data_IF_433443410008
#
_entry.id   IF_433443410008
#
_cell.length_a   1.000
_cell.length_b   1.000
_cell.length_c   1.000
_cell.angle_alpha   90.00
_cell.angle_beta   90.00
_cell.angle_gamma   90.00
#
_symmetry.space_group_name_H-M   'P 1'
#
loop_
_entity.id
_entity.type
_entity.pdbx_description
1 polymer ?
#
# COMPACT_ATOMS: atom_id res chain seq x y z
N UNK A 1 49.33 11.12 84.61
CA UNK A 1 48.29 10.33 83.41
C UNK A 1 48.86 10.06 82.53
N UNK A 2 48.70 8.97 81.82
CA UNK A 2 49.22 9.06 80.27
C UNK A 2 48.20 8.96 79.48
N UNK A 3 48.02 9.94 78.63
CA UNK A 3 46.68 10.05 77.41
C UNK A 3 46.39 8.84 76.62
N UNK A 4 45.50 8.57 75.59
CA UNK A 4 45.59 7.41 74.57
C UNK A 4 46.43 7.76 73.56
N UNK A 5 47.22 8.97 73.42
CA UNK A 5 48.38 9.34 72.70
C UNK A 5 49.67 9.36 72.89
N UNK A 6 50.05 8.66 74.48
CA UNK A 6 51.44 8.49 74.77
C UNK A 6 51.96 9.62 75.16
N UNK A 7 50.93 10.82 75.65
CA UNK A 7 51.38 12.07 76.21
C UNK A 7 51.28 11.49 77.92
N UNK A 8 52.56 12.10 78.50
CA UNK A 8 52.90 12.00 79.78
C UNK A 8 52.32 13.18 80.54
N UNK A 9 50.92 13.32 80.96
CA UNK A 9 50.59 14.67 81.70
C UNK A 9 49.59 14.42 82.59
N UNK A 10 49.27 15.26 83.27
CA UNK A 10 47.39 15.11 84.12
C UNK A 10 46.63 16.28 84.02
N UNK A 11 46.76 16.79 82.42
CA UNK A 11 45.70 17.90 81.82
C UNK A 11 44.66 17.38 81.33
N UNK A 12 43.76 17.07 81.67
CA UNK A 12 42.51 16.21 80.75
C UNK A 12 42.15 16.90 79.84
N UNK A 13 42.79 18.50 79.70
CA UNK A 13 42.52 19.63 78.67
C UNK A 13 43.36 19.08 77.36
N UNK A 14 44.14 18.78 77.16
CA UNK A 14 44.71 18.70 76.57
C UNK A 14 44.82 16.67 76.16
N UNK A 15 44.46 16.02 76.57
CA UNK A 15 44.11 15.04 76.14
C UNK A 15 43.65 14.49 74.56
N UNK A 16 44.40 14.41 73.75
CA UNK A 16 43.82 13.82 72.79
C UNK A 16 42.33 13.00 72.70
N UNK A 17 41.99 13.48 71.41
CA UNK A 17 40.44 12.87 70.98
C UNK A 17 40.68 11.50 70.00
N UNK A 18 39.21 10.81 70.09
CA UNK A 18 39.71 10.02 68.60
C UNK A 18 39.46 10.77 67.41
N UNK A 19 39.59 10.24 66.17
CA UNK A 19 39.40 10.57 65.17
C UNK A 19 38.09 9.53 64.85
N UNK A 20 37.45 10.49 63.62
CA UNK A 20 36.35 9.26 63.19
C UNK A 20 36.62 8.20 63.07
N UNK A 21 37.82 7.56 62.87
CA UNK A 21 38.59 5.96 62.58
C UNK A 21 38.32 5.31 63.88
N UNK A 22 37.86 5.97 65.14
CA UNK A 22 38.59 5.35 66.52
C UNK A 22 40.15 5.51 66.76
N UNK A 23 40.91 6.23 65.66
CA UNK A 23 42.34 6.71 66.22
C UNK A 23 43.12 7.58 66.87
N UNK A 24 43.05 7.34 68.17
CA UNK A 24 43.84 8.76 69.42
C UNK A 24 45.00 9.34 68.43
N UNK A 25 44.34 10.78 68.61
CA UNK A 25 44.98 11.82 68.00
C UNK A 25 45.75 11.40 66.79
N UNK A 26 44.20 10.92 66.10
CA UNK A 26 44.27 10.79 64.21
C UNK A 26 43.50 12.70 63.77
N UNK A 27 44.03 12.39 62.28
CA UNK A 27 43.50 13.64 62.08
C UNK A 27 42.33 13.78 60.94
N UNK A 28 41.44 12.36 60.90
CA UNK A 28 40.35 12.21 59.72
C UNK A 28 39.21 12.49 60.55
N UNK A 29 38.52 13.64 59.91
CA UNK A 29 37.33 13.78 60.10
C UNK A 29 36.01 13.27 58.91
N UNK A 30 34.66 13.22 59.46
CA UNK A 30 33.40 13.12 58.75
C UNK A 30 33.47 13.90 57.56
N UNK A 31 33.09 13.58 56.30
CA UNK A 31 32.38 14.86 55.75
C UNK A 31 30.93 14.97 55.98
N UNK A 32 30.32 15.53 54.72
CA UNK A 32 29.14 16.17 55.40
C UNK A 32 28.10 14.95 55.11
N UNK A 33 28.55 13.70 54.91
CA UNK A 33 27.48 12.47 54.70
C UNK A 33 27.98 11.49 56.04
N UNK A 34 28.74 11.90 56.92
CA UNK A 34 29.07 11.02 58.46
C UNK A 34 29.99 10.10 57.70
N UNK A 35 30.50 9.99 56.58
CA UNK A 35 31.80 8.86 56.10
C UNK A 35 33.33 9.21 56.41
N UNK A 36 34.10 8.88 57.39
CA UNK A 36 35.27 8.93 57.77
C UNK A 36 36.04 8.99 56.46
N UNK A 37 36.99 10.21 56.35
CA UNK A 37 38.05 10.63 55.49
C UNK A 37 37.52 10.13 53.86
N UNK A 38 35.48 10.41 53.74
CA UNK A 38 35.00 10.02 52.63
C UNK A 38 34.92 11.16 51.50
N UNK A 39 35.54 12.63 51.70
CA UNK A 39 35.76 13.42 50.49
C UNK A 39 34.30 13.44 49.93
N UNK A 40 33.21 13.32 50.52
CA UNK A 40 31.74 14.09 50.21
C UNK A 40 31.31 13.14 49.19
N UNK A 41 32.23 11.97 48.33
CA UNK A 41 31.54 11.02 47.53
C UNK A 41 30.91 10.64 47.45
N UNK A 42 30.14 10.12 48.90
CA UNK A 42 28.71 9.69 49.00
C UNK A 42 27.31 10.87 48.45
N UNK A 43 27.53 11.80 48.09
CA UNK A 43 26.73 12.57 47.71
C UNK A 43 26.81 13.12 46.09
N UNK A 44 26.31 12.79 45.62
CA UNK A 44 26.19 12.60 43.96
C UNK A 44 25.56 14.06 43.52
N UNK A 45 24.90 14.94 44.27
CA UNK A 45 24.01 15.66 43.95
C UNK A 45 22.46 15.88 44.32
N UNK A 46 21.97 14.64 45.24
CA UNK A 46 20.64 14.31 45.54
C UNK A 46 20.67 13.88 47.08
N UNK A 47 21.86 14.39 47.58
CA UNK A 47 21.90 13.67 49.32
C UNK A 47 23.20 12.56 49.16
N UNK A 48 23.37 12.69 50.08
CA UNK A 48 24.09 11.40 50.81
C UNK A 48 23.06 10.27 50.47
N UNK A 49 24.32 9.09 50.30
CA UNK A 49 23.49 7.43 49.83
C UNK A 49 23.02 7.61 48.84
N UNK A 50 22.48 8.53 47.87
CA UNK A 50 21.28 8.73 47.06
C UNK A 50 21.93 8.49 45.91
N UNK A 51 21.41 7.80 44.77
CA UNK A 51 21.47 8.27 43.69
C UNK A 51 21.50 9.83 42.83
N UNK A 52 23.15 9.90 41.71
CA UNK A 52 22.68 10.92 41.45
C UNK A 52 21.59 11.13 40.16
N UNK A 53 21.47 12.56 40.08
CA UNK A 53 20.34 13.10 39.60
C UNK A 53 20.25 12.19 38.63
N UNK A 54 18.73 11.98 38.06
CA UNK A 54 17.93 10.80 36.90
C UNK A 54 17.48 11.36 35.95
N UNK A 55 16.78 10.98 34.74
CA UNK A 55 15.79 11.05 33.88
C UNK A 55 16.50 11.79 32.76
N UNK A 56 15.35 12.45 31.94
CA UNK A 56 15.57 13.18 30.81
C UNK A 56 15.56 14.86 31.75
N UNK A 57 15.58 14.77 32.90
CA UNK A 57 15.31 16.20 33.22
C UNK A 57 16.41 16.47 34.43
N UNK A 58 16.93 15.64 34.89
CA UNK A 58 18.66 15.66 35.54
C UNK A 58 17.98 16.30 36.85
N UNK A 59 16.68 15.41 37.55
CA UNK A 59 16.29 15.75 38.95
C UNK A 59 16.42 14.36 39.85
N UNK A 60 16.61 14.52 41.06
CA UNK A 60 16.90 13.47 41.43
C UNK A 60 15.77 11.95 41.83
N UNK A 61 15.61 11.03 41.68
CA UNK A 61 15.18 9.68 41.72
C UNK A 61 13.23 10.34 40.78
N UNK A 62 14.11 10.79 39.26
CA UNK A 62 13.09 10.82 38.47
C UNK A 62 13.51 9.81 36.95
N UNK A 63 12.23 9.77 36.86
CA UNK A 63 11.70 8.65 35.69
C UNK A 63 11.24 9.07 34.61
N UNK A 64 11.48 10.54 34.49
CA UNK A 64 10.87 11.36 33.00
C UNK A 64 11.97 10.82 31.86
N UNK A 65 11.21 10.70 30.50
CA UNK A 65 11.85 9.52 29.93
C UNK A 65 11.65 11.33 28.38
N UNK A 66 12.38 11.08 27.18
CA UNK A 66 12.29 11.72 26.38
C UNK A 66 11.46 11.11 25.78
N UNK A 67 10.14 11.99 25.40
CA UNK A 67 9.34 11.85 24.25
C UNK A 67 9.17 11.50 22.64
N UNK A 68 8.70 11.17 21.83
CA UNK A 68 9.26 10.92 20.46
C UNK A 68 9.13 12.24 20.09
N UNK A 69 8.87 13.29 20.11
CA UNK A 69 9.18 14.76 19.96
C UNK A 69 10.16 15.34 20.70
N UNK A 70 11.33 14.44 21.25
CA UNK A 70 12.52 15.06 21.88
C UNK A 70 12.14 15.99 23.37
N UNK A 71 10.94 15.87 23.52
CA UNK A 71 10.64 16.41 25.23
C UNK A 71 10.70 15.74 25.89
N UNK A 72 11.26 16.11 27.39
CA UNK A 72 11.94 15.53 28.14
C UNK A 72 10.59 15.30 29.33
N UNK A 73 9.55 13.80 29.40
CA UNK A 73 8.15 13.87 29.84
C UNK A 73 6.92 14.01 29.64
N UNK A 74 7.47 14.68 27.91
CA UNK A 74 6.42 14.63 26.45
C UNK A 74 5.44 13.59 27.39
N UNK A 75 4.24 13.98 26.54
CA UNK A 75 2.96 13.31 25.98
C UNK A 75 3.18 12.75 24.66
N UNK A 76 4.07 13.24 24.08
CA UNK A 76 4.09 12.44 21.99
C UNK A 76 4.38 11.02 22.26
N UNK A 77 3.55 10.37 21.65
CA UNK A 77 3.49 9.11 21.10
C UNK A 77 4.27 8.30 19.90
N UNK A 78 4.32 7.49 19.58
CA UNK A 78 4.26 6.99 18.15
C UNK A 78 3.12 6.32 17.90
N UNK A 79 2.57 6.80 16.66
CA UNK A 79 1.01 6.76 16.37
C UNK A 79 1.29 6.43 14.59
N UNK A 80 -0.24 5.93 14.27
CA UNK A 80 -0.05 6.23 12.86
C UNK A 80 0.17 4.86 12.07
N UNK A 81 0.21 4.94 11.04
CA UNK A 81 0.46 3.68 10.19
C UNK A 81 2.27 3.98 9.37
N UNK A 82 2.69 5.07 10.10
CA UNK A 82 3.84 5.43 9.50
C UNK A 82 4.70 5.29 10.94
N UNK A 83 4.57 5.35 11.86
CA UNK A 83 4.99 5.14 13.13
C UNK A 83 5.87 6.67 13.53
N UNK A 84 5.06 7.67 12.90
CA UNK A 84 5.53 9.02 13.36
C UNK A 84 4.84 9.33 14.66
N UNK A 85 5.47 10.75 14.88
CA UNK A 85 5.04 10.82 16.66
C UNK A 85 3.52 11.79 16.40
N UNK A 86 2.89 10.96 17.31
CA UNK A 86 1.57 11.86 17.02
C UNK A 86 0.86 11.98 15.92
N UNK A 87 1.17 11.17 14.64
CA UNK A 87 0.65 10.85 13.75
C UNK A 87 -0.67 9.91 13.57
N UNK A 88 -1.49 10.74 12.83
CA UNK A 88 -3.23 10.57 12.47
C UNK A 88 -3.55 10.00 10.86
N UNK A 89 -2.05 9.45 10.35
CA UNK A 89 -1.93 8.60 9.01
C UNK A 89 -2.69 6.94 9.39
N UNK A 90 -3.22 6.23 8.72
CA UNK A 90 -4.39 5.75 9.04
C UNK A 90 -3.84 4.55 7.87
N UNK A 91 -4.11 3.50 8.06
CA UNK A 91 -4.02 2.23 6.42
C UNK A 91 -5.51 2.46 5.80
N UNK A 92 -5.64 2.51 4.48
CA UNK A 92 -6.48 2.25 3.30
C UNK A 92 -6.95 1.45 3.61
N UNK A 93 -7.86 0.44 2.74
CA UNK A 93 -8.80 -0.38 2.71
C UNK A 93 -7.77 -2.05 1.71
N UNK A 94 -6.37 -1.37 1.67
CA UNK A 94 -5.61 -2.00 1.46
C UNK A 94 -4.70 -2.46 1.92
N UNK A 95 -4.56 -1.62 3.38
CA UNK A 95 -3.52 -1.94 4.17
C UNK A 95 -2.11 -0.87 3.75
N UNK A 96 -2.36 -0.15 3.11
CA UNK A 96 -1.37 0.71 2.67
C UNK A 96 -1.41 2.25 3.55
N UNK A 97 -0.51 2.72 3.95
CA UNK A 97 -0.59 3.92 5.00
C UNK A 97 -0.57 5.02 4.12
N UNK A 98 -1.94 5.97 4.41
CA UNK A 98 -2.21 7.19 3.80
C UNK A 98 -2.37 6.91 2.25
N UNK A 99 -2.94 5.32 2.54
CA UNK A 99 -3.31 5.20 0.41
C UNK A 99 -5.00 5.57 0.19
N UNK A 100 -4.99 5.31 -1.03
CA UNK A 100 -6.45 5.62 -1.69
C UNK A 100 -7.15 4.52 -2.23
N UNK A 101 -6.85 3.43 -1.39
CA UNK A 101 -7.59 2.02 -2.18
C UNK A 101 -7.57 1.62 -3.28
N UNK A 102 -6.13 2.36 -4.40
CA UNK A 102 -6.15 1.82 -5.69
C UNK A 102 -5.31 0.76 -5.73
N UNK A 103 -4.40 0.30 -4.32
CA UNK A 103 -3.21 -0.71 -4.35
C UNK A 103 -3.73 -2.05 -4.34
N UNK A 104 -5.17 -2.39 -3.86
CA UNK A 104 -5.53 -3.32 -4.10
C UNK A 104 -7.19 -3.41 -4.98
N UNK A 105 -7.05 -2.56 -5.68
CA UNK A 105 -8.36 -2.57 -6.58
C UNK A 105 -8.05 -3.62 -7.65
N UNK A 106 -9.34 -3.90 -8.23
CA UNK A 106 -9.41 -4.86 -9.39
C UNK A 106 -10.52 -4.56 -10.44
N UNK A 107 -10.44 -4.95 -11.54
CA UNK A 107 -11.32 -5.21 -12.56
C UNK A 107 -11.44 -6.16 -13.47
N UNK A 108 -12.93 -6.85 -13.75
CA UNK A 108 -12.66 -7.63 -14.75
C UNK A 108 -13.31 -7.27 -15.94
N UNK A 109 -13.05 -6.90 -16.98
CA UNK A 109 -13.78 -6.70 -18.41
C UNK A 109 -13.91 -8.07 -19.09
N UNK A 110 -15.35 -7.88 -19.81
CA UNK A 110 -15.63 -9.30 -21.10
C UNK A 110 -16.41 -9.17 -21.33
N UNK A 111 -16.63 -9.89 -22.79
CA UNK A 111 -17.83 -9.80 -23.86
C UNK A 111 -18.69 -9.98 -22.82
N UNK A 112 -20.50 -8.77 -23.82
CA UNK A 112 -21.74 -9.79 -23.11
C UNK A 112 -22.28 -9.84 -24.39
N UNK A 113 -23.23 -9.26 -24.67
CA UNK A 113 -24.19 -9.39 -25.91
C UNK A 113 -23.82 -9.58 -27.39
N UNK A 114 -23.61 -10.52 -28.12
CA UNK A 114 -23.63 -10.19 -29.43
C UNK A 114 -24.23 -10.05 -30.05
N UNK A 115 -24.43 -9.44 -31.52
CA UNK A 115 -25.13 -9.10 -32.11
C UNK A 115 -25.06 -9.23 -33.71
N UNK A 116 -25.08 -9.03 -34.67
CA UNK A 116 -24.71 -9.38 -36.10
C UNK A 116 -23.86 -8.40 -36.60
N UNK A 117 -23.75 -6.96 -36.03
CA UNK A 117 -23.04 -5.84 -36.21
C UNK A 117 -22.59 -4.85 -34.81
N UNK A 118 -22.96 -5.73 -33.69
CA UNK A 118 -22.30 -5.00 -31.91
C UNK A 118 -22.18 -6.10 -30.95
N UNK A 119 -21.36 -5.45 -30.21
CA UNK A 119 -21.02 -6.68 -28.95
C UNK A 119 -20.86 -5.33 -27.77
N UNK A 120 -21.80 -5.88 -26.47
CA UNK A 120 -21.43 -5.42 -25.42
C UNK A 120 -19.90 -6.42 -24.67
N UNK A 121 -19.70 -4.78 -24.19
CA UNK A 121 -18.48 -4.72 -23.07
C UNK A 121 -18.92 -5.04 -21.84
N UNK A 122 -18.80 -5.37 -20.84
CA UNK A 122 -19.06 -5.61 -19.42
C UNK A 122 -18.14 -5.72 -18.72
N UNK A 123 -18.26 -4.84 -17.30
CA UNK A 123 -16.94 -4.54 -16.62
C UNK A 123 -17.44 -5.03 -15.10
N UNK A 124 -16.96 -5.62 -14.47
CA UNK A 124 -17.50 -5.94 -12.59
C UNK A 124 -15.84 -5.13 -12.03
N UNK A 125 -16.09 -4.00 -11.57
CA UNK A 125 -14.90 -3.48 -10.24
C UNK A 125 -15.22 -3.25 -9.09
N UNK A 126 -13.97 -3.39 -8.72
CA UNK A 126 -13.67 -2.84 -6.72
C UNK A 126 -14.02 -1.50 -6.32
N UNK A 127 -13.67 -0.46 -7.68
CA UNK A 127 -13.82 0.78 -7.67
C UNK A 127 -14.47 1.23 -8.57
N UNK A 128 -14.74 2.71 -8.83
CA UNK A 128 -15.35 3.48 -9.75
C UNK A 128 -14.03 3.45 -11.03
N UNK A 129 -14.45 3.83 -12.35
CA UNK A 129 -13.69 3.95 -13.52
C UNK A 129 -13.85 4.73 -14.09
N UNK A 130 -12.27 6.20 -14.39
CA UNK A 130 -12.57 6.98 -15.38
C UNK A 130 -12.19 6.89 -16.25
N UNK A 131 -11.38 6.24 -16.67
CA UNK A 131 -10.76 5.76 -18.29
C UNK A 131 -10.55 4.45 -18.73
N UNK A 132 -10.59 4.34 -19.92
CA UNK A 132 -9.91 2.69 -20.09
C UNK A 132 -9.32 2.91 -21.56
N UNK A 133 -8.45 1.93 -21.88
CA UNK A 133 -8.00 1.58 -22.63
C UNK A 133 -7.25 0.31 -23.08
N UNK A 134 -8.40 -0.45 -23.91
CA UNK A 134 -7.75 -2.15 -24.71
C UNK A 134 -7.76 -2.32 -25.75
N UNK A 135 -7.24 -3.35 -26.17
CA UNK A 135 -7.29 -3.79 -27.19
C UNK A 135 -8.62 -5.45 -27.30
N UNK A 136 -8.91 -4.89 -28.52
CA UNK A 136 -9.92 -6.03 -29.28
C UNK A 136 -9.46 -6.86 -30.82
N UNK A 137 -9.27 -8.15 -30.27
CA UNK A 137 -8.78 -9.40 -31.40
C UNK A 137 -10.13 -9.59 -32.19
N UNK A 138 -9.86 -10.45 -33.58
CA UNK A 138 -11.10 -10.79 -34.31
C UNK A 138 -11.92 -10.24 -34.87
N UNK A 139 -12.29 -8.86 -34.28
CA UNK A 139 -13.32 -7.95 -35.39
C UNK A 139 -12.48 -7.00 -35.99
N UNK A 140 -12.81 -6.37 -36.87
CA UNK A 140 -12.24 -5.08 -37.34
C UNK A 140 -13.96 -4.24 -37.81
N UNK A 141 -13.23 -2.92 -38.67
CA UNK A 141 -14.25 -1.96 -38.62
C UNK A 141 -14.83 -1.28 -37.35
N UNK A 142 -14.13 -1.29 -36.03
CA UNK A 142 -14.40 -1.03 -34.87
C UNK A 142 -15.09 0.57 -34.75
N UNK A 143 -16.10 0.66 -34.11
CA UNK A 143 -16.77 1.81 -33.38
C UNK A 143 -16.81 1.84 -32.18
N UNK A 144 -17.50 2.86 -31.23
CA UNK A 144 -17.31 2.83 -30.13
C UNK A 144 -18.30 4.07 -29.60
N UNK A 145 -19.21 3.27 -28.98
CA UNK A 145 -20.58 4.49 -27.93
C UNK A 145 -20.15 3.98 -26.51
N UNK A 146 -19.95 5.05 -25.78
CA UNK A 146 -19.35 4.89 -24.17
C UNK A 146 -20.45 5.48 -23.51
N UNK A 147 -21.47 6.20 -23.55
CA UNK A 147 -22.64 6.79 -22.80
C UNK A 147 -22.08 8.30 -22.78
N UNK A 148 -21.43 8.87 -21.47
CA UNK A 148 -21.12 10.19 -21.63
C UNK A 148 -19.25 10.31 -21.40
N UNK A 149 -18.96 8.97 -22.20
CA UNK A 149 -17.17 8.90 -22.53
C UNK A 149 -17.05 9.30 -23.53
N UNK A 150 -16.04 10.18 -24.11
CA UNK A 150 -15.85 10.45 -25.00
C UNK A 150 -14.69 9.06 -25.24
N UNK A 151 -14.90 8.51 -26.61
CA UNK A 151 -14.49 7.30 -26.73
C UNK A 151 -14.35 7.14 -28.14
N UNK A 152 -13.20 6.20 -28.58
CA UNK A 152 -12.91 6.09 -30.21
C UNK A 152 -12.12 5.35 -30.18
N UNK A 153 -12.43 4.17 -30.87
CA UNK A 153 -11.59 2.60 -31.44
C UNK A 153 -11.17 2.65 -33.01
N UNK A 154 -10.07 2.67 -33.25
CA UNK A 154 -8.30 2.32 -34.45
C UNK A 154 -8.27 1.61 -33.81
N UNK A 155 -8.22 0.78 -35.37
CA UNK A 155 -6.82 -0.45 -35.74
C UNK A 155 -7.05 -1.55 -34.01
N UNK A 156 -8.15 -1.69 -33.31
CA UNK A 156 -8.22 -2.87 -32.59
C UNK A 156 -8.39 -2.44 -31.07
N UNK A 157 -7.59 -0.92 -31.04
CA UNK A 157 -8.05 -0.39 -29.63
C UNK A 157 -8.71 0.88 -29.68
N UNK A 158 -9.59 0.46 -28.44
CA UNK A 158 -10.50 1.10 -28.15
C UNK A 158 -10.17 1.61 -26.49
N UNK A 159 -10.28 3.19 -26.90
CA UNK A 159 -10.28 4.60 -25.81
C UNK A 159 -11.04 5.24 -25.47
N UNK A 160 -12.15 4.98 -23.94
CA UNK A 160 -12.69 5.68 -23.35
C UNK A 160 -11.98 6.66 -22.14
N UNK A 161 -12.60 8.15 -22.17
CA UNK A 161 -12.32 9.10 -20.89
C UNK A 161 -13.33 10.09 -21.10
N UNK A 162 -13.25 10.73 -19.81
CA UNK A 162 -13.77 11.80 -19.59
C UNK A 162 -13.05 12.98 -19.18
N UNK A 163 -13.57 14.25 -19.83
CA UNK A 163 -12.88 15.79 -19.52
C UNK A 163 -13.22 16.35 -18.38
N UNK A 164 -14.63 15.69 -17.71
CA UNK A 164 -15.76 16.43 -17.18
C UNK A 164 -15.75 15.50 -15.96
N UNK A 165 -14.97 14.63 -15.73
CA UNK A 165 -14.76 14.34 -14.60
C UNK A 165 -15.79 12.72 -14.14
N UNK A 166 -16.70 12.56 -15.59
CA UNK A 166 -17.37 11.17 -14.89
C UNK A 166 -16.80 10.20 -14.88
N UNK A 167 -17.19 9.55 -13.92
CA UNK A 167 -17.03 8.21 -13.04
C UNK A 167 -17.76 7.07 -13.70
N UNK A 168 -17.72 6.02 -14.21
CA UNK A 168 -18.60 4.74 -14.40
C UNK A 168 -18.43 4.35 -12.19
N UNK A 169 -19.73 3.84 -11.97
CA UNK A 169 -19.62 3.80 -11.00
C UNK A 169 -19.05 1.92 -10.07
N UNK A 170 -18.53 1.62 -9.00
CA UNK A 170 -18.18 0.56 -8.74
C UNK A 170 -19.40 -0.84 -9.01
N UNK A 171 -18.91 -1.68 -9.24
CA UNK A 171 -19.96 -2.72 -9.32
C UNK A 171 -19.78 -3.14 -10.76
N UNK A 172 -20.81 -4.00 -10.99
CA UNK A 172 -21.07 -4.23 -12.05
C UNK A 172 -22.18 -3.58 -13.39
N UNK A 173 -21.48 -3.40 -14.56
CA UNK A 173 -22.22 -2.66 -15.58
C UNK A 173 -21.99 -3.05 -17.04
N UNK A 174 -22.29 -1.91 -18.08
CA UNK A 174 -21.81 -1.87 -19.43
C UNK A 174 -20.83 -0.99 -19.21
N UNK A 175 -19.41 -1.26 -20.28
CA UNK A 175 -18.53 -0.03 -19.70
C UNK A 175 -18.74 0.35 -21.61
N UNK A 176 -18.68 -0.21 -22.52
CA UNK A 176 -19.02 0.08 -23.43
C UNK A 176 -19.87 -0.64 -24.68
N UNK A 177 -20.30 -0.31 -26.07
CA UNK A 177 -21.02 -0.84 -26.98
C UNK A 177 -20.24 -0.62 -27.92
N UNK A 178 -19.31 -1.52 -28.46
CA UNK A 178 -18.16 -1.63 -29.83
C UNK A 178 -19.64 -1.95 -30.78
N UNK A 179 -19.35 -1.42 -31.91
CA UNK A 179 -19.83 -1.68 -32.90
C UNK A 179 -18.91 -2.28 -34.38
N UNK A 180 -18.96 -3.37 -35.15
CA UNK A 180 -17.90 -4.25 -35.57
C UNK A 180 -18.47 -3.90 -37.46
N UNK A 181 -17.75 -4.54 -38.35
CA UNK A 181 -18.23 -4.42 -39.59
C UNK A 181 -17.70 -6.39 -40.02
N UNK A 182 -16.94 -7.03 -39.58
CA UNK A 182 -16.42 -8.24 -40.11
C UNK A 182 -15.72 -8.78 -39.06
N UNK A 183 -16.68 -10.28 -38.38
CA UNK A 183 -15.21 -11.15 -38.00
C UNK A 183 -14.32 -11.93 -38.93
N UNK A 184 -12.96 -11.34 -38.58
CA UNK A 184 -11.43 -11.72 -38.78
C UNK A 184 -11.02 -12.77 -38.45
N UNK A 185 -11.59 -13.63 -36.99
CA UNK A 185 -10.91 -14.85 -36.43
C UNK A 185 -11.91 -15.77 -35.64
N UNK A 186 -11.83 -16.75 -35.97
CA UNK A 186 -12.58 -18.12 -34.95
C UNK A 186 -12.82 -17.15 -33.38
N UNK A 187 -11.63 -16.72 -32.63
CA UNK A 187 -11.93 -16.15 -31.70
C UNK A 187 -11.70 -14.35 -31.66
N UNK A 188 -12.58 -14.32 -30.57
CA UNK A 188 -12.42 -13.00 -30.20
C UNK A 188 -12.01 -12.66 -28.69
N UNK A 189 -10.80 -11.66 -28.79
CA UNK A 189 -10.95 -11.88 -27.53
C UNK A 189 -10.03 -10.27 -27.04
N UNK A 190 -10.20 -10.12 -25.51
CA UNK A 190 -9.86 -8.41 -25.13
C UNK A 190 -8.60 -8.88 -24.28
N UNK A 191 -7.95 -7.51 -24.61
CA UNK A 191 -6.18 -7.39 -23.87
C UNK A 191 -6.08 -5.86 -23.63
N UNK A 192 -5.06 -5.75 -22.33
CA UNK A 192 -4.66 -4.44 -22.43
C UNK A 192 -3.96 -4.21 -23.25
N UNK A 193 -3.07 -4.73 -24.87
CA UNK A 193 -2.04 -4.92 -25.75
C UNK A 193 -1.13 -4.30 -25.10
N UNK A 194 -0.08 -3.57 -25.69
CA UNK A 194 1.15 -3.04 -25.22
C UNK A 194 1.45 -1.61 -24.29
N UNK A 195 -0.17 -1.00 -24.33
CA UNK A 195 -0.08 0.50 -23.16
C UNK A 195 -1.55 0.35 -22.80
N UNK A 196 -2.48 -0.85 -23.12
CA UNK A 196 -4.03 -0.20 -22.62
C UNK A 196 -3.91 -0.26 -20.86
N UNK A 197 -4.60 0.60 -20.27
CA UNK A 197 -4.66 0.67 -18.88
C UNK A 197 -6.24 0.86 -18.56
N UNK A 198 -6.82 0.80 -17.45
CA UNK A 198 -7.91 0.70 -17.01
C UNK A 198 -7.57 1.48 -15.79
N UNK A 199 -8.50 2.83 -15.72
CA UNK A 199 -8.16 3.62 -14.79
C UNK A 199 -9.10 3.93 -13.40
N UNK A 200 -9.08 3.69 -12.41
CA UNK A 200 -10.24 4.20 -11.32
C UNK A 200 -10.48 5.32 -10.73
N UNK A 201 -11.43 5.44 -10.18
CA UNK A 201 -11.76 7.41 -10.01
C UNK A 201 -10.71 7.78 -9.51
N UNK A 202 -9.68 7.69 -8.76
CA UNK A 202 -8.67 8.53 -8.74
C UNK A 202 -7.45 8.86 -9.69
N UNK A 203 -8.16 8.43 -10.56
CA UNK A 203 -7.28 8.39 -12.11
C UNK A 203 -5.67 7.47 -11.72
N UNK A 204 -5.83 6.69 -10.90
CA UNK A 204 -4.95 5.63 -10.93
C UNK A 204 -4.80 4.18 -11.57
N UNK A 205 -4.01 3.64 -12.42
CA UNK A 205 -4.25 1.94 -13.05
C UNK A 205 -4.45 1.07 -11.82
N UNK A 206 -5.57 0.47 -12.47
CA UNK A 206 -6.65 -0.57 -11.66
C UNK A 206 -5.43 -1.75 -11.48
N UNK A 207 -4.82 -2.59 -10.30
CA UNK A 207 -3.58 -3.39 -9.56
C UNK A 207 -4.12 -4.30 -10.02
N UNK A 208 -5.34 -4.72 -10.59
CA UNK A 208 -5.16 -6.07 -11.09
C UNK A 208 -6.51 -5.97 -12.49
N UNK A 209 -6.21 -6.12 -13.59
CA UNK A 209 -7.10 -5.95 -14.78
C UNK A 209 -6.96 -7.47 -15.15
N UNK A 210 -8.52 -8.27 -15.28
CA UNK A 210 -9.07 -9.58 -16.00
C UNK A 210 -9.64 -9.53 -16.94
N UNK A 211 -9.71 -10.63 -17.57
CA UNK A 211 -10.18 -10.71 -18.64
C UNK A 211 -11.12 -11.95 -18.71
N UNK A 212 -12.52 -11.49 -19.15
CA UNK A 212 -13.39 -12.63 -19.05
C UNK A 212 -12.94 -14.04 -20.43
N UNK A 213 -13.75 -14.93 -20.81
CA UNK A 213 -13.63 -15.33 -21.68
C UNK A 213 -13.59 -15.02 -23.03
N UNK A 214 -12.64 -15.26 -23.77
CA UNK A 214 -12.65 -15.27 -25.37
C UNK A 214 -13.99 -15.50 -25.93
N UNK A 215 -14.84 -14.76 -27.37
CA UNK A 215 -15.84 -15.17 -27.74
C UNK A 215 -15.31 -16.59 -29.31
N UNK A 216 -15.71 -17.50 -29.33
CA UNK A 216 -16.17 -18.43 -30.22
C UNK A 216 -17.27 -18.02 -30.91
N UNK A 217 -16.71 -17.48 -32.20
CA UNK A 217 -17.55 -17.69 -33.49
C UNK A 217 -17.80 -18.45 -34.25
N UNK A 218 -16.99 -19.80 -33.72
CA UNK A 218 -17.00 -21.00 -34.92
C UNK A 218 -15.72 -20.87 -35.83
N UNK A 219 -15.66 -21.98 -36.45
CA UNK A 219 -14.49 -22.32 -37.79
C UNK A 219 -15.05 -21.23 -38.75
N UNK A 220 -14.27 -20.97 -39.90
CA UNK A 220 -14.61 -20.31 -41.11
C UNK A 220 -15.78 -21.45 -41.90
N UNK A 221 -16.56 -20.92 -42.76
CA UNK A 221 -17.69 -21.70 -43.66
C UNK A 221 -16.79 -21.96 -45.06
N UNK A 222 -17.31 -22.44 -45.74
CA UNK A 222 -16.86 -22.60 -47.23
C UNK A 222 -16.09 -20.79 -47.98
N UNK A 223 -16.94 -20.18 -47.59
CA UNK A 223 -16.86 -18.95 -48.18
C UNK A 223 -15.71 -17.85 -47.38
N UNK A 224 -15.11 -18.51 -46.36
CA UNK A 224 -14.18 -18.03 -45.41
C UNK A 224 -14.65 -17.29 -44.17
N UNK A 225 -16.17 -16.95 -44.69
CA UNK A 225 -16.62 -16.54 -43.03
C UNK A 225 -16.92 -17.13 -41.59
N UNK A 226 -16.16 -16.65 -40.93
CA UNK A 226 -16.27 -16.75 -39.28
C UNK A 226 -17.54 -16.67 -38.34
N UNK A 227 -18.27 -17.99 -38.45
CA UNK A 227 -19.48 -18.18 -37.98
C UNK A 227 -20.64 -18.32 -39.03
N UNK A 228 -20.10 -18.38 -40.39
CA UNK A 228 -21.11 -18.91 -41.34
C UNK A 228 -21.45 -19.89 -41.39
N UNK A 229 -22.44 -20.10 -42.39
CA UNK A 229 -23.63 -21.35 -42.04
C UNK A 229 -23.15 -22.26 -43.62
N UNK A 230 -22.44 -21.39 -44.62
CA UNK A 230 -22.22 -21.55 -45.67
C UNK A 230 -21.41 -23.49 -46.00
N UNK A 231 -22.14 -23.87 -46.71
CA UNK A 231 -20.97 -25.60 -46.88
C UNK A 231 -20.90 -25.71 -48.40
N UNK A 232 -20.08 -26.90 -48.28
CA UNK A 232 -19.45 -27.27 -49.94
C UNK A 232 -20.72 -27.83 -50.48
N UNK A 233 -20.73 -27.74 -51.81
CA UNK A 233 -21.77 -28.75 -52.17
C UNK A 233 -20.63 -30.31 -52.62
N UNK A 234 -21.51 -31.33 -53.31
CA UNK A 234 -20.77 -32.06 -53.51
C UNK A 234 -19.75 -32.24 -54.93
N UNK A 235 -19.87 -31.04 -55.46
CA UNK A 235 -18.74 -30.33 -56.03
C UNK A 235 -18.06 -29.55 -55.81
N UNK A 236 -17.67 -29.70 -54.38
CA UNK A 236 -16.45 -28.31 -53.81
C UNK A 236 -16.49 -26.60 -54.04
N UNK A 237 -18.48 -26.85 -54.49
CA UNK A 237 -18.98 -25.30 -54.42
C UNK A 237 -19.39 -24.96 -53.42
N UNK A 238 -18.53 -23.58 -52.89
CA UNK A 238 -19.40 -23.13 -51.43
C UNK A 238 -20.90 -22.55 -51.90
N UNK A 239 -21.89 -22.70 -51.34
CA UNK A 239 -23.41 -23.10 -51.12
C UNK A 239 -23.68 -22.94 -53.02
N UNK A 240 -23.42 -23.90 -53.28
CA UNK A 240 -23.49 -24.31 -55.04
C UNK A 240 -24.73 -24.88 -55.57
N UNK A 241 -25.60 -24.88 -54.23
CA UNK A 241 -26.67 -26.07 -54.20
C UNK A 241 -26.71 -27.44 -55.45
N UNK A 242 -27.51 -28.29 -54.14
CA UNK A 242 -27.29 -29.80 -54.45
C UNK A 242 -27.86 -29.70 -56.31
N UNK A 243 -28.01 -29.07 -57.26
CA UNK A 243 -28.36 -29.02 -58.05
C UNK A 243 -27.45 -29.99 -59.71
N UNK A 244 -26.16 -30.83 -59.36
CA UNK A 244 -25.56 -31.55 -60.24
C UNK A 244 -25.63 -33.09 -60.19
N UNK A 245 -26.22 -33.75 -60.09
CA UNK A 245 -26.56 -35.19 -60.74
C UNK A 245 -26.50 -35.09 -61.88
N UNK A 246 -25.08 -34.67 -62.55
CA UNK A 246 -24.37 -34.16 -64.10
C UNK A 246 -22.83 -33.99 -64.49
N UNK A 247 -22.42 -34.23 -62.29
CA UNK A 247 -20.76 -34.44 -62.85
C UNK A 247 -20.26 -33.18 -63.14
N UNK A 248 -19.53 -32.82 -62.18
CA UNK A 248 -18.44 -31.70 -61.57
C UNK A 248 -17.68 -31.29 -62.88
N UNK A 249 -18.02 -30.91 -64.02
CA UNK A 249 -17.08 -30.48 -65.14
C UNK A 249 -16.75 -28.62 -64.99
#
# INVERSE_FOLDING_TARGET
YADNCGTCDDDSSNDCVQDCAGTWGGSLVNDDCGVCDGGNADDLGCGCFEAGPSGCDNVCNSTAVVDCAGVCGGDSVLSGCDNTCNSTLADDECGVCDGDGSSCSSVTISFGAFTSDSVEILYTSSGDISGYQFDVSGLDGLTVSAGNFMASAANGTVIGFSLTGDTLPAGSGTLATLGYSTVTDQYSSLSLGNFGAITDGNGNPYATVSFGDDEDHGPADCAGTFGGLLVDDDCGVCDGGNADDLGCG
#
